data_IF_390693632641
#
_entry.id   IF_390693632641
#
_cell.length_a   1.000
_cell.length_b   1.000
_cell.length_c   1.000
_cell.angle_alpha   90.00
_cell.angle_beta   90.00
_cell.angle_gamma   90.00
#
_symmetry.space_group_name_H-M   'P 1'
#
loop_
_entity.id
_entity.type
_entity.pdbx_description
1 polymer ?
#
# COMPACT_ATOMS: atom_id res chain seq x y z
N UNK A 1 12.14 -32.42 48.96
CA UNK A 1 11.84 -33.14 48.41
C UNK A 1 10.51 -32.66 47.46
N UNK A 2 10.35 -32.55 46.09
CA UNK A 2 9.63 -32.63 45.11
C UNK A 2 9.16 -31.28 43.98
N UNK A 3 10.57 -31.36 43.25
CA UNK A 3 10.29 -31.10 42.24
C UNK A 3 9.67 -32.23 41.48
N UNK A 4 8.66 -32.64 41.08
CA UNK A 4 7.86 -33.46 40.46
C UNK A 4 7.82 -32.94 38.74
N UNK A 5 8.56 -33.54 38.33
CA UNK A 5 8.73 -33.84 36.59
C UNK A 5 7.29 -34.53 36.19
N UNK A 6 6.15 -33.61 35.66
CA UNK A 6 5.30 -33.71 35.13
C UNK A 6 4.25 -32.58 35.26
N UNK A 7 4.22 -32.14 36.09
CA UNK A 7 3.09 -31.04 36.30
C UNK A 7 3.16 -30.48 35.30
N UNK A 8 2.16 -29.45 34.29
CA UNK A 8 2.16 -28.41 34.09
C UNK A 8 1.69 -27.34 34.46
N UNK A 9 2.60 -26.16 34.19
CA UNK A 9 1.99 -24.81 35.70
C UNK A 9 0.56 -24.57 35.05
N UNK A 10 -0.30 -24.39 35.98
CA UNK A 10 -1.61 -23.79 36.00
C UNK A 10 -1.59 -22.57 35.45
N UNK A 11 -0.43 -22.13 34.88
CA UNK A 11 -0.23 -20.47 34.51
C UNK A 11 -0.22 -20.88 32.66
N UNK A 12 -0.28 -22.23 32.38
CA UNK A 12 0.36 -22.63 31.10
C UNK A 12 -0.60 -21.95 29.88
N UNK A 13 -1.89 -21.71 30.11
CA UNK A 13 -2.92 -21.29 29.66
C UNK A 13 -3.26 -19.62 29.38
N UNK A 14 -2.80 -19.30 30.59
CA UNK A 14 -2.19 -17.59 30.51
C UNK A 14 -1.38 -17.17 29.22
N UNK A 15 -0.28 -18.36 29.56
CA UNK A 15 0.76 -18.24 28.49
C UNK A 15 0.45 -18.37 27.37
N UNK A 16 -0.14 -19.71 26.97
CA UNK A 16 -0.65 -20.09 25.57
C UNK A 16 -1.72 -18.60 25.18
N UNK A 17 -2.60 -18.08 25.73
CA UNK A 17 -3.44 -16.56 25.79
C UNK A 17 -3.12 -15.61 25.28
N UNK A 18 -1.23 -15.57 26.17
CA UNK A 18 -0.79 -13.98 26.13
C UNK A 18 -0.27 -14.41 24.44
N UNK A 19 0.35 -15.85 24.37
CA UNK A 19 1.13 -16.60 22.86
C UNK A 19 0.09 -15.75 21.84
N UNK A 20 -1.16 -16.49 21.90
CA UNK A 20 -2.35 -16.20 20.56
C UNK A 20 -2.40 -14.79 20.21
N UNK A 21 -2.71 -13.84 21.58
CA UNK A 21 -2.88 -12.50 21.35
C UNK A 21 -1.86 -12.00 20.72
N UNK A 22 -0.23 -12.27 20.94
CA UNK A 22 1.03 -11.56 20.20
C UNK A 22 0.96 -11.95 18.82
N UNK A 23 0.22 -13.27 18.47
CA UNK A 23 0.31 -13.59 17.40
C UNK A 23 -1.23 -12.84 16.38
N UNK A 24 -1.90 -12.83 16.95
CA UNK A 24 -2.92 -12.27 16.18
C UNK A 24 -2.85 -10.94 15.66
N UNK A 25 -2.11 -10.06 16.92
CA UNK A 25 -1.76 -8.69 17.00
C UNK A 25 -0.73 -8.18 15.57
N UNK A 26 0.33 -9.82 15.72
CA UNK A 26 1.38 -9.27 14.54
C UNK A 26 0.83 -9.64 12.92
N UNK A 27 0.00 -10.54 13.09
CA UNK A 27 -0.56 -11.16 12.22
C UNK A 27 -1.69 -9.82 11.53
N UNK A 28 -2.49 -9.27 12.01
CA UNK A 28 -3.56 -8.15 11.95
C UNK A 28 -3.21 -7.37 10.92
N UNK A 29 -1.79 -6.49 10.77
CA UNK A 29 -1.45 -6.15 9.40
C UNK A 29 -1.55 -6.77 8.43
N UNK A 30 -0.58 -7.56 8.21
CA UNK A 30 -0.42 -8.60 7.14
C UNK A 30 -1.62 -9.18 6.60
N UNK A 31 -2.96 -9.85 7.15
CA UNK A 31 -3.81 -9.84 6.79
C UNK A 31 -4.45 -8.50 6.20
N UNK A 32 -4.57 -7.12 6.66
CA UNK A 32 -5.16 -5.99 6.21
C UNK A 32 -4.13 -5.57 4.65
N UNK A 33 -2.78 -6.31 4.71
CA UNK A 33 -2.59 -6.38 3.66
C UNK A 33 -3.04 -7.31 2.35
N UNK A 34 -3.35 -8.49 2.78
CA UNK A 34 -3.99 -9.40 2.01
C UNK A 34 -5.61 -8.51 1.42
N UNK A 35 -6.12 -8.30 2.40
CA UNK A 35 -7.52 -7.48 2.02
C UNK A 35 -7.23 -6.61 1.08
N UNK A 36 -6.15 -5.78 1.39
CA UNK A 36 -6.38 -4.63 0.65
C UNK A 36 -5.84 -5.09 -0.92
N UNK A 37 -4.90 -6.12 -0.91
CA UNK A 37 -4.69 -6.69 -2.49
C UNK A 37 -5.34 -7.04 -3.06
N UNK A 38 -6.98 -7.31 -2.65
CA UNK A 38 -8.24 -7.24 -3.88
C UNK A 38 -9.05 -6.21 -3.64
N UNK A 39 -8.20 -5.18 -3.65
CA UNK A 39 -9.13 -3.96 -2.93
C UNK A 39 -9.06 -3.05 -4.24
N UNK A 40 -9.72 -2.04 -5.29
CA UNK A 40 -9.31 -0.97 -6.01
C UNK A 40 -8.38 -0.15 -5.31
N UNK A 41 -7.66 0.95 -6.03
CA UNK A 41 -7.02 1.73 -5.57
C UNK A 41 -7.76 2.76 -5.12
N UNK A 42 -9.09 3.15 -5.95
CA UNK A 42 -9.41 4.51 -5.51
C UNK A 42 -10.56 4.12 -3.72
N UNK A 43 -10.94 2.62 -3.39
CA UNK A 43 -11.17 2.50 -1.94
C UNK A 43 -10.26 2.01 -1.50
N UNK A 44 -8.88 1.65 -1.65
CA UNK A 44 -7.80 1.82 -0.57
C UNK A 44 -7.59 3.15 -0.18
N UNK A 45 -7.29 4.49 -0.82
CA UNK A 45 -7.55 5.85 -0.62
C UNK A 45 -9.07 6.01 0.57
N UNK A 46 -9.60 5.97 0.19
CA UNK A 46 -11.15 6.33 0.77
C UNK A 46 -11.07 5.66 1.98
N UNK A 47 -10.78 3.99 2.24
CA UNK A 47 -11.23 3.61 3.62
C UNK A 47 -10.18 2.30 3.69
N UNK A 48 -10.51 2.23 5.51
CA UNK A 48 -9.06 1.47 6.04
C UNK A 48 -9.78 -0.14 5.53
N UNK A 49 -8.58 -1.00 5.49
CA UNK A 49 -9.54 -2.58 4.93
C UNK A 49 -10.54 -3.36 5.78
N UNK A 50 -10.49 -2.82 7.07
CA UNK A 50 -11.45 -3.15 7.53
C UNK A 50 -12.74 -2.92 7.64
N UNK A 51 -12.80 -1.67 6.79
CA UNK A 51 -14.11 -1.70 6.45
C UNK A 51 -14.50 -2.56 4.53
N UNK A 52 -13.28 -3.31 4.20
CA UNK A 52 -13.52 -3.77 2.79
C UNK A 52 -15.20 -4.20 2.38
N UNK A 53 -15.66 -4.65 2.91
CA UNK A 53 -16.87 -5.53 2.57
C UNK A 53 -18.24 -4.01 2.61
N UNK A 54 -17.82 -2.65 3.29
CA UNK A 54 -18.82 -1.95 3.11
C UNK A 54 -18.55 -0.80 2.46
N UNK A 55 -19.60 -0.12 1.44
CA UNK A 55 -19.67 0.53 0.87
C UNK A 55 -18.83 1.89 1.02
N UNK A 56 -18.20 2.23 0.20
CA UNK A 56 -16.86 3.18 0.66
C UNK A 56 -17.24 5.18 0.45
N UNK A 57 -17.12 6.08 1.14
CA UNK A 57 -17.64 7.24 0.67
C UNK A 57 -15.86 8.09 0.34
N UNK A 58 -16.23 9.07 -0.53
CA UNK A 58 -15.07 9.43 -1.03
C UNK A 58 -15.50 10.57 -1.40
N UNK A 59 -14.96 11.88 -1.38
CA UNK A 59 -14.92 13.50 -2.06
C UNK A 59 -13.72 13.23 -3.26
N UNK A 60 -14.87 12.82 -4.77
CA UNK A 60 -14.23 13.00 -5.26
C UNK A 60 -14.24 14.45 -6.44
N UNK A 61 -13.30 14.48 -7.57
CA UNK A 61 -13.05 15.51 -8.22
C UNK A 61 -13.39 15.64 -9.63
N UNK A 62 -13.98 16.23 -10.25
CA UNK A 62 -14.12 15.98 -11.73
C UNK A 62 -13.78 16.90 -12.12
N UNK A 63 -13.61 17.17 -13.50
CA UNK A 63 -13.45 18.27 -14.67
C UNK A 63 -14.10 17.48 -15.63
N UNK A 64 -15.25 19.26 -15.56
CA UNK A 64 -16.21 19.15 -16.89
C UNK A 64 -15.51 18.63 -18.29
N UNK A 65 -15.88 18.86 -19.10
CA UNK A 65 -15.04 19.49 -20.78
C UNK A 65 -15.15 20.46 -20.90
N UNK A 66 -14.06 21.14 -21.67
CA UNK A 66 -14.41 22.50 -22.16
C UNK A 66 -15.61 23.24 -22.94
N UNK A 67 -15.06 24.64 -22.39
CA UNK A 67 -16.35 25.04 -22.82
C UNK A 67 -16.69 25.27 -24.59
N UNK A 68 -15.82 24.65 -25.46
CA UNK A 68 -15.82 24.40 -26.95
C UNK A 68 -17.16 23.18 -26.91
N UNK A 69 -17.22 22.58 -26.16
CA UNK A 69 -18.21 21.42 -25.99
C UNK A 69 -19.60 21.85 -25.70
N UNK A 70 -19.66 23.08 -25.54
CA UNK A 70 -21.28 23.65 -25.44
C UNK A 70 -21.79 23.28 -26.44
N UNK A 71 -23.37 22.47 -26.21
CA UNK A 71 -24.11 23.01 -26.76
C UNK A 71 -25.42 23.29 -26.92
N UNK A 72 -26.28 24.53 -27.56
CA UNK A 72 -27.03 25.38 -27.41
C UNK A 72 -28.46 24.60 -27.64
N UNK A 73 -29.08 24.33 -26.41
CA UNK A 73 -30.56 23.61 -26.15
C UNK A 73 -31.93 24.32 -25.38
N UNK A 74 -32.62 24.81 -25.63
CA UNK A 74 -33.30 25.98 -25.03
C UNK A 74 -33.00 26.85 -25.09
N UNK A 75 -32.01 27.65 -26.34
CA UNK A 75 -31.50 29.09 -25.54
C UNK A 75 -30.44 29.13 -24.71
N UNK A 76 -29.86 27.84 -24.15
CA UNK A 76 -28.97 28.00 -22.95
C UNK A 76 -27.50 27.18 -23.37
N UNK A 77 -26.41 27.78 -23.23
CA UNK A 77 -25.07 26.78 -23.84
C UNK A 77 -25.31 25.68 -22.72
N UNK A 78 -25.19 24.84 -22.98
CA UNK A 78 -25.32 23.25 -22.04
C UNK A 78 -24.37 22.19 -22.02
N UNK A 79 -23.47 21.88 -20.88
CA UNK A 79 -22.39 20.47 -21.23
C UNK A 79 -23.06 19.55 -20.08
N UNK A 80 -23.54 18.44 -20.65
CA UNK A 80 -23.81 17.00 -20.18
C UNK A 80 -22.42 16.66 -20.23
N UNK A 81 -22.41 15.91 -18.85
CA UNK A 81 -21.57 14.77 -18.56
C UNK A 81 -21.85 13.58 -17.45
N UNK A 82 -21.36 12.69 -17.27
CA UNK A 82 -21.15 11.92 -15.84
C UNK A 82 -20.05 11.71 -15.43
N UNK A 83 -19.98 12.38 -13.78
CA UNK A 83 -18.54 12.23 -12.99
C UNK A 83 -17.92 10.40 -12.64
N UNK A 84 -18.52 9.81 -13.40
CA UNK A 84 -18.18 7.72 -12.32
C UNK A 84 -17.56 7.72 -13.80
N UNK A 85 -17.28 8.38 -15.29
CA UNK A 85 -16.91 8.22 -16.27
C UNK A 85 -17.08 6.79 -16.67
N UNK A 86 -18.43 6.09 -16.73
CA UNK A 86 -18.86 4.64 -16.63
C UNK A 86 -18.45 3.82 -15.47
N UNK A 87 -17.79 4.00 -14.42
CA UNK A 87 -18.17 3.78 -13.09
C UNK A 87 -19.26 3.38 -12.67
N UNK A 88 -19.30 2.80 -11.17
CA UNK A 88 -20.36 2.48 -10.55
C UNK A 88 -20.15 3.39 -9.22
N UNK A 89 -21.33 4.37 -8.58
CA UNK A 89 -21.65 5.13 -7.64
C UNK A 89 -22.57 6.11 -7.51
N UNK A 90 -22.84 6.46 -6.09
CA UNK A 90 -23.91 7.58 -6.37
C UNK A 90 -23.50 8.89 -5.54
N UNK A 91 -23.63 9.81 -5.83
CA UNK A 91 -23.41 11.23 -5.58
C UNK A 91 -24.27 10.87 -4.57
N UNK A 92 -24.01 11.76 -3.54
CA UNK A 92 -24.85 12.12 -1.83
C UNK A 92 -24.85 13.03 -1.98
N UNK A 93 -23.78 14.40 -2.46
CA UNK A 93 -23.79 15.63 -2.16
C UNK A 93 -22.76 16.49 -3.02
N UNK A 94 -22.61 17.44 -3.58
CA UNK A 94 -22.29 18.16 -4.09
C UNK A 94 -21.59 19.40 -3.98
N UNK A 95 -20.27 20.23 -4.86
CA UNK A 95 -19.90 21.59 -4.30
C UNK A 95 -19.24 22.35 -5.44
N UNK A 96 -19.32 23.37 -5.42
CA UNK A 96 -18.05 24.06 -6.48
C UNK A 96 -16.69 24.15 -5.94
N UNK A 97 -16.81 24.28 -4.66
CA UNK A 97 -15.42 24.46 -4.27
C UNK A 97 -14.67 22.97 -3.50
N UNK A 98 -13.16 23.02 -3.34
CA UNK A 98 -13.16 21.91 -2.84
C UNK A 98 -12.86 21.99 -1.17
N UNK A 99 -13.16 22.69 -0.52
CA UNK A 99 -13.67 23.48 0.96
C UNK A 99 -14.80 22.97 1.51
N UNK A 100 -15.93 22.87 0.26
CA UNK A 100 -17.52 22.54 0.74
C UNK A 100 -17.88 21.67 -0.35
N UNK A 101 -17.10 19.81 -0.48
CA UNK A 101 -17.54 19.47 -1.86
C UNK A 101 -18.60 18.80 -1.63
N UNK A 102 -19.57 19.22 -0.57
CA UNK A 102 -21.31 18.66 0.00
C UNK A 102 -22.22 19.84 -0.26
N UNK A 103 -21.82 20.79 -0.34
CA UNK A 103 -22.11 22.12 0.06
C UNK A 103 -24.13 21.79 -0.69
N UNK A 104 -24.03 21.05 -1.46
CA UNK A 104 -25.81 21.23 -1.98
C UNK A 104 -25.89 19.79 -2.13
N UNK A 105 -27.13 19.63 -1.89
CA UNK A 105 -28.26 18.17 -2.08
C UNK A 105 -28.60 17.47 -3.71
N UNK A 106 -28.09 16.74 -4.02
CA UNK A 106 -28.65 16.07 -5.63
C UNK A 106 -29.25 16.72 -6.21
N UNK A 107 -29.42 16.79 -7.10
CA UNK A 107 -30.65 17.83 -8.33
C UNK A 107 -31.16 18.77 -8.00
N UNK A 108 -30.04 19.76 -7.06
CA UNK A 108 -30.60 20.99 -7.10
C UNK A 108 -29.87 22.06 -7.92
N UNK A 109 -30.06 22.81 -8.42
CA UNK A 109 -29.56 23.92 -9.63
C UNK A 109 -28.78 24.77 -8.87
N UNK A 110 -27.67 24.85 -8.61
CA UNK A 110 -26.28 26.08 -8.23
C UNK A 110 -25.62 27.01 -8.70
N UNK A 111 -25.84 27.93 -8.14
CA UNK A 111 -25.17 29.02 -9.05
C UNK A 111 -23.32 28.64 -8.52
N UNK A 112 -22.58 28.54 -9.87
CA UNK A 112 -21.45 28.26 -9.89
C UNK A 112 -20.61 29.61 -10.11
N UNK A 113 -21.31 30.96 -10.32
CA UNK A 113 -20.40 32.30 -10.57
C UNK A 113 -20.78 31.90 -11.88
N UNK A 114 -20.79 33.35 -12.15
CA UNK A 114 -20.65 34.19 -13.71
C UNK A 114 -21.67 33.59 -14.72
N UNK A 115 -22.75 33.36 -14.02
CA UNK A 115 -24.18 32.90 -14.31
C UNK A 115 -24.13 31.62 -15.17
N UNK A 116 -23.24 30.97 -14.63
CA UNK A 116 -23.36 29.46 -14.86
C UNK A 116 -23.79 28.95 -13.68
N UNK A 117 -25.25 27.83 -13.75
CA UNK A 117 -25.68 27.04 -13.42
C UNK A 117 -25.01 25.25 -13.62
N UNK A 118 -24.90 25.00 -11.81
CA UNK A 118 -24.46 23.41 -12.03
C UNK A 118 -25.71 22.82 -11.01
N UNK A 119 -25.90 21.34 -12.13
CA UNK A 119 -26.85 20.33 -11.42
C UNK A 119 -26.02 19.13 -11.62
N UNK A 120 -26.31 18.71 -10.46
CA UNK A 120 -25.65 17.04 -10.43
C UNK A 120 -26.56 16.21 -10.25
N UNK A 121 -26.65 15.37 -10.37
CA UNK A 121 -27.78 14.17 -10.12
C UNK A 121 -27.18 12.62 -9.47
N UNK A 122 -28.05 12.21 -8.73
CA UNK A 122 -27.75 11.15 -7.89
C UNK A 122 -26.75 9.85 -8.47
N UNK A 123 -27.45 9.59 -10.23
CA UNK A 123 -26.46 8.85 -11.03
C UNK A 123 -25.18 9.21 -11.43
N UNK A 124 -24.36 10.67 -10.81
CA UNK A 124 -23.42 11.13 -11.37
C UNK A 124 -23.60 12.14 -12.61
N UNK A 125 -25.08 11.90 -13.10
CA UNK A 125 -24.77 13.10 -14.34
C UNK A 125 -24.87 14.29 -13.89
N UNK A 126 -24.00 15.07 -14.55
CA UNK A 126 -23.98 16.89 -14.42
C UNK A 126 -24.66 17.17 -15.66
N UNK A 127 -24.94 18.42 -15.19
CA UNK A 127 -25.79 19.01 -16.34
C UNK A 127 -25.17 21.20 -15.94
N UNK A 128 -24.12 21.86 -17.11
CA UNK A 128 -24.18 23.14 -16.61
C UNK A 128 -24.53 24.07 -17.44
N UNK A 129 -25.28 24.79 -16.80
CA UNK A 129 -25.88 25.54 -18.21
C UNK A 129 -25.26 26.74 -17.89
N UNK A 130 -25.44 28.39 -18.94
CA UNK A 130 -25.23 29.37 -19.09
C UNK A 130 -26.10 30.05 -20.19
N UNK A 131 -26.88 31.06 -19.54
CA UNK A 131 -27.31 32.11 -20.72
C UNK A 131 -26.36 32.73 -21.61
N UNK A 132 -24.84 32.95 -21.50
CA UNK A 132 -23.96 33.41 -22.31
C UNK A 132 -22.71 32.34 -22.82
N UNK A 133 -22.57 32.67 -23.53
CA UNK A 133 -21.04 31.68 -24.69
C UNK A 133 -20.19 31.65 -23.03
N UNK A 134 -19.69 30.63 -22.59
CA UNK A 134 -18.78 29.91 -21.50
C UNK A 134 -17.73 30.73 -22.19
N UNK A 135 -16.78 31.21 -21.20
CA UNK A 135 -15.47 31.84 -21.92
C UNK A 135 -14.11 30.94 -20.58
N UNK A 136 -13.22 30.77 -21.95
CA UNK A 136 -11.71 29.55 -21.20
C UNK A 136 -11.64 28.71 -22.11
N UNK A 137 -10.35 27.95 -21.80
CA UNK A 137 -10.20 26.83 -22.66
C UNK A 137 -10.60 25.66 -21.32
N UNK A 138 -10.68 25.66 -20.63
CA UNK A 138 -10.68 24.69 -19.23
C UNK A 138 -11.53 24.23 -18.86
N UNK A 139 -12.74 23.42 -18.43
CA UNK A 139 -13.86 23.19 -18.41
C UNK A 139 -13.90 23.26 -16.59
N UNK A 140 -15.06 23.38 -16.21
CA UNK A 140 -15.49 23.68 -14.36
C UNK A 140 -14.79 22.68 -13.54
N UNK A 141 -14.14 22.57 -12.43
CA UNK A 141 -14.36 21.28 -11.60
C UNK A 141 -15.52 21.27 -10.48
N UNK A 142 -15.92 20.21 -10.70
CA UNK A 142 -17.44 19.98 -9.95
C UNK A 142 -16.66 18.97 -8.53
N UNK A 143 -16.65 19.34 -7.62
CA UNK A 143 -16.67 18.52 -6.78
C UNK A 143 -17.67 17.68 -5.97
N UNK A 144 -18.29 16.26 -5.49
CA UNK A 144 -18.81 15.35 -5.35
C UNK A 144 -18.34 14.64 -4.36
N UNK A 145 -19.32 14.24 -3.49
CA UNK A 145 -19.34 13.25 -1.95
C UNK A 145 -20.14 12.06 -2.42
N UNK A 146 -19.09 10.68 -3.13
CA UNK A 146 -19.99 9.71 -4.01
C UNK A 146 -19.78 8.49 -2.77
N UNK A 147 -20.59 7.98 -2.75
CA UNK A 147 -20.73 6.61 -2.33
C UNK A 147 -20.58 5.07 -3.18
N UNK A 148 -19.41 4.44 -3.22
CA UNK A 148 -19.11 3.29 -4.03
C UNK A 148 -19.36 1.76 -3.31
N UNK A 149 -20.26 1.11 -3.74
CA UNK A 149 -20.27 -0.57 -3.33
C UNK A 149 -18.83 -0.72 -3.23
N UNK A 150 -18.84 -1.98 -2.42
CA UNK A 150 -17.63 -2.99 -2.08
C UNK A 150 -17.40 -3.62 -3.44
N UNK A 151 -16.13 -3.29 -3.83
CA UNK A 151 -15.66 -3.75 -5.22
C UNK A 151 -14.03 -4.98 -5.11
N UNK A 152 -14.27 -6.13 -5.10
CA UNK A 152 -13.15 -6.73 -5.26
C UNK A 152 -12.81 -7.14 -6.54
N UNK A 153 -11.35 -7.08 -6.32
CA UNK A 153 -10.30 -6.95 -7.95
C UNK A 153 -9.37 -8.48 -7.58
N UNK A 154 -8.76 -8.89 -8.38
CA UNK A 154 -7.64 -9.41 -9.06
C UNK A 154 -6.46 -8.64 -9.83
N UNK A 155 -7.19 -7.28 -10.64
CA UNK A 155 -6.44 -6.29 -11.56
C UNK A 155 -4.97 -5.88 -10.84
N UNK A 156 -4.93 -5.71 -9.88
CA UNK A 156 -3.62 -5.68 -8.76
C UNK A 156 -2.48 -6.32 -9.28
N UNK A 157 -3.06 -7.83 -9.11
CA UNK A 157 -1.84 -8.80 -9.23
C UNK A 157 -1.19 -8.64 -10.95
N UNK A 158 -2.52 -8.58 -12.02
CA UNK A 158 -2.16 -8.43 -13.07
C UNK A 158 -1.40 -7.72 -13.89
N UNK A 159 -1.44 -6.29 -12.60
CA UNK A 159 -0.39 -4.96 -13.45
C UNK A 159 0.61 -5.36 -12.57
N UNK A 160 0.79 -5.68 -11.34
CA UNK A 160 2.16 -5.87 -10.64
C UNK A 160 2.78 -7.15 -11.47
N UNK A 161 2.49 -8.31 -11.71
CA UNK A 161 3.13 -9.30 -12.76
C UNK A 161 3.44 -9.05 -14.02
N UNK A 162 2.65 -8.23 -14.28
CA UNK A 162 3.28 -7.56 -15.53
C UNK A 162 3.62 -6.24 -15.99
N UNK A 163 4.04 -5.97 -14.87
CA UNK A 163 5.17 -4.84 -14.82
C UNK A 163 6.31 -4.95 -15.39
N UNK A 164 7.38 -4.03 -16.08
CA UNK A 164 8.32 -4.46 -16.67
C UNK A 164 9.21 -4.44 -15.15
N UNK A 165 10.33 -5.16 -15.52
CA UNK A 165 11.46 -5.83 -14.51
C UNK A 165 10.90 -6.95 -13.47
N UNK A 166 9.82 -6.71 -13.09
CA UNK A 166 9.84 -7.71 -11.88
C UNK A 166 10.02 -9.36 -11.83
N UNK A 167 9.83 -9.53 -12.97
CA UNK A 167 10.50 -11.10 -13.25
C UNK A 167 12.08 -10.77 -12.64
N UNK A 168 12.61 -10.00 -13.45
CA UNK A 168 14.56 -9.52 -13.34
C UNK A 168 14.55 -9.72 -11.99
N UNK A 169 13.96 -8.49 -10.84
CA UNK A 169 14.41 -8.32 -9.88
C UNK A 169 14.36 -9.54 -9.02
N UNK A 170 12.93 -10.66 -9.43
CA UNK A 170 12.64 -11.71 -8.55
C UNK A 170 14.36 -12.65 -8.86
N UNK A 171 14.72 -12.63 -10.23
CA UNK A 171 15.73 -13.57 -10.61
C UNK A 171 16.96 -13.00 -9.36
N UNK A 172 17.15 -11.14 -9.97
CA UNK A 172 18.34 -11.20 -9.48
C UNK A 172 18.62 -11.29 -8.08
N UNK A 173 17.23 -11.45 -6.81
CA UNK A 173 17.29 -11.44 -5.18
C UNK A 173 16.88 -12.63 -5.24
N UNK A 174 17.02 -14.09 -6.08
CA UNK A 174 17.29 -15.25 -5.74
C UNK A 174 18.47 -15.46 -5.82
N UNK A 175 19.37 -15.18 -7.14
CA UNK A 175 20.79 -15.00 -7.47
C UNK A 175 21.70 -14.63 -6.14
N UNK A 176 21.03 -13.39 -5.45
CA UNK A 176 21.78 -13.24 -4.17
C UNK A 176 21.23 -14.08 -3.08
N UNK A 177 20.25 -14.19 -2.96
CA UNK A 177 19.76 -15.06 -1.47
C UNK A 177 20.35 -16.64 -1.30
N UNK A 178 20.30 -16.88 -2.47
CA UNK A 178 20.34 -18.41 -2.82
C UNK A 178 21.91 -18.64 -1.86
N UNK A 179 22.72 -18.23 -2.72
CA UNK A 179 24.42 -18.15 -1.93
C UNK A 179 24.87 -17.62 -0.91
N UNK A 180 24.31 -16.56 -0.26
CA UNK A 180 24.17 -15.83 0.63
C UNK A 180 23.70 -16.32 1.84
N UNK A 181 22.74 -17.63 1.75
CA UNK A 181 22.18 -18.34 2.58
C UNK A 181 22.86 -19.87 2.78
N UNK A 182 23.46 -20.57 1.57
CA UNK A 182 24.30 -21.29 1.09
C UNK A 182 25.66 -21.61 1.72
N UNK A 183 26.28 -20.65 1.39
CA UNK A 183 27.67 -20.76 1.33
C UNK A 183 28.81 -20.76 2.85
N UNK A 184 27.67 -19.82 3.90
CA UNK A 184 27.43 -19.40 5.03
C UNK A 184 27.28 -20.25 6.00
N UNK A 185 26.26 -20.96 5.55
CA UNK A 185 25.62 -22.23 6.38
C UNK A 185 26.33 -23.32 6.27
N UNK A 186 27.21 -23.57 5.04
CA UNK A 186 28.15 -24.69 4.92
C UNK A 186 29.66 -24.98 5.79
N UNK A 187 30.35 -23.68 5.48
CA UNK A 187 30.88 -22.86 6.41
C UNK A 187 31.08 -23.40 8.22
N UNK A 188 29.68 -22.39 8.46
CA UNK A 188 29.16 -22.37 9.86
C UNK A 188 28.99 -24.20 10.23
N UNK A 189 28.40 -24.42 9.39
CA UNK A 189 28.20 -26.23 9.51
C UNK A 189 29.62 -26.99 9.92
N UNK A 190 30.64 -26.94 9.37
CA UNK A 190 31.99 -27.34 9.24
C UNK A 190 32.41 -26.70 10.38
N UNK A 191 32.31 -25.45 10.88
CA UNK A 191 33.09 -24.91 12.25
C UNK A 191 32.56 -24.91 13.15
N UNK A 192 31.08 -25.55 13.15
CA UNK A 192 30.16 -26.08 14.15
C UNK A 192 30.57 -27.61 14.80
N UNK A 193 30.95 -28.18 13.83
CA UNK A 193 31.40 -29.86 13.65
C UNK A 193 32.73 -29.51 14.81
N UNK A 194 33.96 -29.04 14.07
CA UNK A 194 34.99 -29.00 14.69
C UNK A 194 35.34 -28.20 16.07
N UNK A 195 34.04 -27.33 16.30
CA UNK A 195 33.68 -26.49 17.53
C UNK A 195 32.75 -27.14 18.80
N UNK A 196 32.28 -28.17 18.24
CA UNK A 196 31.48 -28.87 19.16
C UNK A 196 32.32 -30.16 19.55
N UNK A 197 33.05 -30.95 18.84
CA UNK A 197 33.62 -32.13 18.33
C UNK A 197 35.17 -32.65 19.04
N UNK A 198 35.84 -31.58 18.51
CA UNK A 198 37.31 -31.45 18.48
C UNK A 198 37.95 -31.49 19.68
N UNK A 199 38.74 -31.77 20.01
CA UNK A 199 39.93 -31.05 21.12
C UNK A 199 40.76 -30.55 20.24
N UNK A 200 41.14 -29.52 20.34
CA UNK A 200 42.68 -28.55 20.45
C UNK A 200 42.93 -27.76 20.99
N UNK A 201 44.34 -26.84 21.13
CA UNK A 201 44.30 -25.60 21.38
C UNK A 201 43.77 -24.67 20.91
N UNK A 202 43.27 -23.46 21.76
CA UNK A 202 42.54 -22.39 21.52
C UNK A 202 41.28 -22.27 21.32
N UNK A 203 40.68 -23.80 20.83
CA UNK A 203 39.23 -23.68 20.82
C UNK A 203 38.42 -22.66 21.97
N UNK A 204 38.39 -22.38 23.02
CA UNK A 204 37.83 -21.45 23.94
C UNK A 204 38.31 -20.12 23.86
N UNK A 205 39.07 -19.79 22.97
CA UNK A 205 39.34 -18.30 22.59
C UNK A 205 38.55 -18.19 21.44
N UNK A 206 38.37 -18.90 20.55
CA UNK A 206 37.53 -18.63 19.18
C UNK A 206 35.93 -18.99 19.30
N UNK A 207 35.36 -19.66 20.55
CA UNK A 207 34.42 -19.49 20.53
C UNK A 207 33.84 -18.11 21.57
N UNK A 208 34.50 -18.08 22.18
CA UNK A 208 34.49 -16.60 23.33
C UNK A 208 34.57 -15.40 21.64
N UNK A 209 34.94 -15.59 21.15
CA UNK A 209 35.65 -14.80 19.71
C UNK A 209 34.18 -14.41 19.28
N UNK A 210 33.89 -15.91 18.51
CA UNK A 210 32.63 -15.84 17.89
C UNK A 210 31.48 -15.54 18.39
N UNK A 211 30.96 -16.14 19.94
CA UNK A 211 30.05 -15.24 20.78
C UNK A 211 30.39 -14.07 20.95
N UNK A 212 31.00 -12.94 20.92
CA UNK A 212 31.69 -11.08 21.24
C UNK A 212 31.20 -10.74 19.61
N UNK A 213 31.40 -11.78 18.82
CA UNK A 213 31.11 -10.93 17.46
C UNK A 213 29.60 -10.65 17.28
N UNK A 214 28.89 -11.74 18.12
CA UNK A 214 27.50 -11.75 18.05
C UNK A 214 27.17 -10.38 18.93
N UNK A 215 27.65 -10.04 19.52
CA UNK A 215 26.98 -8.53 20.38
C UNK A 215 27.77 -7.25 19.73
N UNK A 216 28.16 -7.29 18.58
CA UNK A 216 28.65 -6.21 17.40
C UNK A 216 27.10 -5.93 16.79
N UNK A 217 26.47 -4.62 17.02
CA UNK A 217 25.34 -4.16 16.10
C UNK A 217 25.54 -4.29 14.15
N UNK A 218 24.97 -4.75 13.46
CA UNK A 218 25.04 -5.03 11.96
C UNK A 218 24.84 -3.33 11.64
N UNK A 219 24.39 -2.81 12.41
CA UNK A 219 24.42 -1.22 12.19
C UNK A 219 25.41 -0.57 12.03
N UNK A 220 26.47 -0.83 13.04
CA UNK A 220 27.96 -0.09 13.22
C UNK A 220 28.46 -0.71 11.91
N UNK A 221 28.55 -2.15 12.00
CA UNK A 221 28.98 -2.54 10.54
C UNK A 221 28.94 -1.88 9.47
N UNK A 222 28.16 -1.47 9.10
CA UNK A 222 27.68 -1.24 7.38
C UNK A 222 28.38 -0.21 6.93
N UNK A 223 28.66 0.60 7.16
CA UNK A 223 29.75 1.93 6.89
C UNK A 223 30.83 1.31 6.65
N UNK A 224 32.01 0.96 7.58
CA UNK A 224 32.88 0.15 7.32
C UNK A 224 33.40 -0.70 6.47
N UNK A 225 32.03 -1.70 6.13
CA UNK A 225 31.92 -3.12 5.25
C UNK A 225 31.79 -2.47 3.88
N UNK A 226 30.56 -0.51 3.43
CA UNK A 226 30.32 -0.69 2.30
C UNK A 226 31.86 0.08 1.82
N UNK A 227 32.81 0.85 3.12
CA UNK A 227 34.11 1.61 2.31
C UNK A 227 34.98 0.91 1.64
N UNK A 228 34.55 -0.83 2.64
CA UNK A 228 36.26 -1.80 2.00
C UNK A 228 35.46 -2.34 0.52
N UNK A 229 34.30 -2.49 0.72
CA UNK A 229 33.50 -2.87 -1.01
C UNK A 229 33.93 -2.11 -1.68
N UNK A 230 33.82 -0.79 -1.88
CA UNK A 230 34.36 0.13 -2.68
C UNK A 230 35.89 0.40 -3.03
N UNK A 231 36.86 0.07 -1.87
CA UNK A 231 37.93 0.32 -2.27
C UNK A 231 38.61 -1.11 -3.40
N UNK A 232 38.13 -2.43 -2.58
CA UNK A 232 38.20 -3.60 -3.54
C UNK A 232 37.39 -3.30 -5.16
N UNK A 233 36.63 -2.44 -4.76
CA UNK A 233 35.80 -2.55 -6.50
C UNK A 233 35.21 -3.41 -6.43
N UNK A 234 34.38 -3.85 -5.39
CA UNK A 234 33.32 -4.51 -5.60
C UNK A 234 31.60 -4.59 -5.37
N UNK A 235 31.78 -2.74 -4.39
CA UNK A 235 30.80 -2.36 -3.89
C UNK A 235 29.57 -2.14 -4.78
N UNK A 236 29.28 -2.73 -5.89
CA UNK A 236 28.33 -2.70 -6.37
C UNK A 236 27.60 -3.74 -7.87
N UNK A 237 28.58 -4.97 -7.17
CA UNK A 237 28.36 -6.74 -7.84
C UNK A 237 27.78 -7.76 -6.62
N UNK A 238 27.68 -8.51 -7.72
CA UNK A 238 26.89 -9.74 -7.25
C UNK A 238 27.68 -10.71 -6.21
N UNK A 239 29.25 -10.24 -6.14
CA UNK A 239 29.95 -10.59 -5.76
C UNK A 239 30.64 -10.18 -4.70
N UNK A 240 30.05 -8.64 -3.87
CA UNK A 240 30.00 -7.86 -3.11
C UNK A 240 29.08 -8.06 -2.34
N UNK A 241 27.68 -8.20 -2.62
CA UNK A 241 26.24 -9.05 -1.86
C UNK A 241 26.57 -10.14 -1.12
N UNK A 242 27.26 -11.60 -1.69
CA UNK A 242 27.45 -12.52 -1.07
C UNK A 242 28.16 -12.53 -0.11
#
# INVERSE_FOLDING_TARGET
MENIVGTKSRLVWAVNLCALVLVLLWTFPTFGLLVSSFRDRDQISASGWWQAMFPSEASVQYRAPGPDTATLIDGLYTIEGNIFEGGAGQVQAFGTSIREPGAHEVGTSVDAGDGITLTVAQDGTFKITSPTAMAGARGMRIFAQSVTPAKFTVSNYGRVLGAEGIGRAFLNTMTVSIPATVIPILVAAFAAYALAWMEFPGRALIIAGVVGLLVVPLQLALIPLLKLHNEIGIGKSYMGIW
#
